data_IF_167863761257
#
_entry.id   IF_167863761257
#
_cell.length_a   1.000
_cell.length_b   1.000
_cell.length_c   1.000
_cell.angle_alpha   90.00
_cell.angle_beta   90.00
_cell.angle_gamma   90.00
#
_symmetry.space_group_name_H-M   'P 1'
#
loop_
_entity.id
_entity.type
_entity.pdbx_description
1 polymer ?
#
# COMPACT_ATOMS: atom_id res chain seq x y z
N UNK A 1 13.79 -12.76 -3.71
CA UNK A 1 13.48 -12.54 -4.79
C UNK A 1 12.13 -13.16 -5.49
N UNK A 2 11.86 -13.76 -4.98
CA UNK A 2 10.56 -14.63 -5.34
C UNK A 2 9.11 -13.66 -5.04
N UNK A 3 9.54 -13.06 -3.87
CA UNK A 3 8.25 -11.58 -3.53
C UNK A 3 8.71 -10.49 -4.63
N UNK A 4 9.33 -10.03 -4.93
CA UNK A 4 9.69 -9.00 -6.47
C UNK A 4 9.18 -9.57 -7.82
N UNK A 5 9.69 -10.62 -7.90
CA UNK A 5 8.87 -11.23 -9.18
C UNK A 5 7.25 -11.74 -8.94
N UNK A 6 6.69 -11.55 -7.92
CA UNK A 6 4.84 -11.70 -7.53
C UNK A 6 4.23 -10.25 -7.47
N UNK A 7 5.53 -9.16 -7.52
CA UNK A 7 4.53 -7.82 -6.55
C UNK A 7 4.19 -7.17 -8.48
N UNK A 8 4.29 -7.52 -9.76
CA UNK A 8 3.78 -6.96 -10.82
C UNK A 8 2.73 -7.66 -11.24
N UNK A 9 2.12 -8.82 -11.10
CA UNK A 9 1.73 -9.95 -11.00
C UNK A 9 0.41 -9.35 -10.59
N UNK A 10 0.92 -9.40 -8.62
CA UNK A 10 0.08 -8.46 -7.64
C UNK A 10 -0.76 -7.47 -8.37
N UNK A 11 -0.05 -6.69 -8.16
CA UNK A 11 -0.37 -5.33 -8.83
C UNK A 11 -1.44 -4.92 -9.51
N UNK A 12 -1.04 -5.78 -10.93
CA UNK A 12 -2.20 -6.15 -11.94
C UNK A 12 -3.32 -6.34 -11.76
N UNK A 13 -3.26 -7.59 -11.08
CA UNK A 13 -4.25 -8.35 -10.63
C UNK A 13 -5.52 -7.78 -9.38
N UNK A 14 -4.94 -6.73 -8.34
CA UNK A 14 -5.25 -5.47 -7.97
C UNK A 14 -6.22 -4.41 -8.52
N UNK A 15 -5.60 -4.04 -9.52
CA UNK A 15 -6.00 -3.01 -10.51
C UNK A 15 -6.95 -3.54 -11.42
N UNK A 16 -7.08 -4.69 -11.73
CA UNK A 16 -8.36 -5.46 -12.62
C UNK A 16 -9.49 -5.50 -11.88
N UNK A 17 -9.58 -5.70 -10.40
CA UNK A 17 -10.33 -5.94 -9.09
C UNK A 17 -11.12 -4.53 -8.94
N UNK A 18 -10.31 -3.19 -9.44
CA UNK A 18 -10.59 -2.09 -8.98
C UNK A 18 -10.01 -1.68 -7.93
N UNK A 19 -9.02 -2.09 -7.80
CA UNK A 19 -8.34 -1.28 -6.11
C UNK A 19 -7.12 -0.79 -7.11
N UNK A 20 -6.78 0.23 -6.23
CA UNK A 20 -5.93 2.03 -6.27
C UNK A 20 -4.18 1.08 -6.43
N UNK A 21 -3.52 1.17 -6.91
CA UNK A 21 -2.14 0.50 -7.20
C UNK A 21 -1.63 1.19 -6.25
N UNK A 22 -1.78 2.61 -5.24
CA UNK A 22 -1.12 3.19 -4.52
C UNK A 22 -1.73 2.49 -2.72
N UNK A 23 -2.97 1.59 -2.78
CA UNK A 23 -2.65 1.06 -1.87
C UNK A 23 -1.85 -0.14 -1.20
N UNK A 24 -1.05 -0.17 -2.48
CA UNK A 24 0.17 -1.75 -2.52
C UNK A 24 1.12 -1.27 -3.02
N UNK A 25 2.56 -1.09 -1.87
CA UNK A 25 3.61 -0.88 -2.21
C UNK A 25 4.76 -1.78 -1.56
N UNK A 26 5.68 -2.21 -2.04
CA UNK A 26 6.63 -2.89 -1.41
C UNK A 26 8.01 -2.52 -1.70
N UNK A 27 8.50 -2.00 -0.95
CA UNK A 27 9.93 -1.28 0.06
C UNK A 27 10.82 -2.65 0.60
N UNK A 28 12.03 -2.24 0.42
CA UNK A 28 13.13 -3.06 1.02
C UNK A 28 14.05 -2.27 1.95
N UNK A 29 13.95 -2.61 2.99
CA UNK A 29 14.42 -1.57 4.03
C UNK A 29 15.23 -2.90 5.16
N UNK A 30 16.53 -2.49 5.64
CA UNK A 30 17.30 -3.47 6.45
C UNK A 30 17.55 -2.62 7.79
N UNK A 31 17.52 -3.82 8.52
CA UNK A 31 17.32 -3.86 9.90
C UNK A 31 17.88 -2.47 10.61
N UNK A 32 18.73 -1.39 9.61
CA UNK A 32 19.85 -0.38 10.17
C UNK A 32 18.91 0.76 9.57
N UNK A 33 18.09 0.56 8.90
CA UNK A 33 17.44 1.78 8.32
C UNK A 33 16.19 2.03 8.97
N UNK A 34 16.17 2.65 10.50
CA UNK A 34 14.81 2.67 11.46
C UNK A 34 14.29 3.80 10.80
N UNK A 35 14.93 5.12 10.89
CA UNK A 35 14.36 6.33 10.37
C UNK A 35 13.73 6.81 8.97
N UNK A 36 14.61 5.62 8.22
CA UNK A 36 14.40 5.33 6.39
C UNK A 36 12.68 4.34 6.75
N UNK A 37 13.03 3.49 7.14
CA UNK A 37 11.22 2.75 7.87
C UNK A 37 10.37 3.39 8.25
N UNK A 38 10.33 4.06 9.25
CA UNK A 38 9.66 5.41 9.70
C UNK A 38 8.80 6.29 8.86
N UNK A 39 9.92 6.77 7.60
CA UNK A 39 9.37 7.88 6.80
C UNK A 39 8.15 7.22 5.50
N UNK A 40 8.40 5.78 5.35
CA UNK A 40 8.24 5.04 4.11
C UNK A 40 6.56 4.18 4.73
N UNK A 41 6.61 4.71 6.01
CA UNK A 41 5.23 4.17 6.36
C UNK A 41 4.35 5.60 6.93
N UNK A 42 4.86 6.41 7.22
CA UNK A 42 4.21 7.87 7.31
C UNK A 42 3.38 8.27 5.90
N UNK A 43 4.28 7.84 4.91
CA UNK A 43 4.00 8.54 3.31
C UNK A 43 3.03 7.55 3.10
N UNK A 44 3.27 6.12 3.04
CA UNK A 44 2.17 5.28 2.39
C UNK A 44 1.11 5.80 3.49
N UNK A 45 0.95 5.65 4.77
CA UNK A 45 -0.24 6.13 5.65
C UNK A 45 -1.21 7.35 5.30
N UNK A 46 0.19 7.90 5.23
CA UNK A 46 -0.51 9.44 4.12
C UNK A 46 -1.44 9.66 3.05
N UNK A 47 -0.80 8.71 2.07
CA UNK A 47 -1.47 8.40 0.65
C UNK A 47 -2.98 7.03 0.95
N UNK A 48 -2.58 6.44 1.71
CA UNK A 48 -4.25 5.63 1.61
C UNK A 48 -5.08 6.60 2.89
N UNK A 49 -4.84 7.60 3.37
CA UNK A 49 -5.68 8.04 3.88
C UNK A 49 -6.25 9.21 3.14
N UNK A 50 -5.38 9.53 2.42
CA UNK A 50 -6.21 10.56 0.94
C UNK A 50 -6.56 9.72 0.00
N UNK A 51 -6.67 8.01 -0.08
CA UNK A 51 -7.55 7.64 -1.26
C UNK A 51 -9.10 6.94 -0.52
N UNK A 52 -8.86 7.48 1.27
CA UNK A 52 -9.84 6.99 2.21
C UNK A 52 -9.90 5.45 2.19
N UNK A 53 -11.48 5.40 3.28
CA UNK A 53 -11.60 3.78 3.50
C UNK A 53 -11.84 3.06 1.92
N UNK A 54 -11.45 2.10 2.40
CA UNK A 54 -11.69 1.01 1.54
C UNK A 54 -13.13 0.49 0.79
N UNK A 55 -13.59 0.70 -0.24
CA UNK A 55 -15.02 0.66 -0.52
C UNK A 55 -15.47 -1.05 0.06
N UNK A 56 -14.66 -1.78 -0.53
CA UNK A 56 -15.78 -3.29 -0.01
C UNK A 56 -16.00 -3.86 1.69
N UNK A 57 -15.06 -3.22 2.68
CA UNK A 57 -15.28 -3.08 4.16
C UNK A 57 -16.50 -2.36 4.61
N UNK A 58 -17.55 -1.50 3.99
CA UNK A 58 -18.53 -1.25 4.97
C UNK A 58 -17.93 -0.41 5.68
N UNK A 59 -16.86 0.11 5.79
CA UNK A 59 -16.38 1.80 6.97
C UNK A 59 -16.82 3.04 6.85
N UNK A 60 -18.44 2.77 7.21
CA UNK A 60 -18.68 4.27 7.89
C UNK A 60 -18.67 5.48 6.93
N UNK A 61 -19.79 5.77 6.81
CA UNK A 61 -20.25 7.75 6.91
C UNK A 61 -19.56 7.96 8.07
N UNK A 62 -18.90 8.90 8.13
CA UNK A 62 -18.68 9.85 9.01
C UNK A 62 -17.70 10.71 8.71
N UNK A 63 -18.38 11.56 7.72
CA UNK A 63 -17.39 13.05 7.38
C UNK A 63 -18.44 13.54 7.88
#
# INVERSE_FOLDING_TARGET
YKTMRRMPLLKKLLSQMGIEDERVRMEWVSASEGDHFAAIVDEMTEQVRKLGPFPRNGGGENG
#
